data_IF_968721350566
#
_entry.id   IF_968721350566
#
_cell.length_a   1.000
_cell.length_b   1.000
_cell.length_c   1.000
_cell.angle_alpha   90.00
_cell.angle_beta   90.00
_cell.angle_gamma   90.00
#
_symmetry.space_group_name_H-M   'P 1'
#
loop_
_entity.id
_entity.type
_entity.pdbx_description
1 polymer ?
#
# COMPACT_ATOMS: atom_id res chain seq x y z
N UNK A 1 -18.08 -15.29 -14.65
CA UNK A 1 -16.58 -15.21 -14.80
C UNK A 1 -16.31 -13.61 -14.27
N UNK A 2 -16.90 -12.65 -15.09
CA UNK A 2 -16.53 -10.78 -14.94
C UNK A 2 -16.17 -10.64 -13.90
N UNK A 3 -16.40 -11.27 -12.11
CA UNK A 3 -16.39 -10.67 -10.92
C UNK A 3 -14.94 -10.93 -10.84
N UNK A 4 -14.34 -11.65 -11.20
CA UNK A 4 -12.77 -11.72 -11.01
C UNK A 4 -11.70 -10.72 -11.71
N UNK A 5 -12.16 -10.09 -13.22
CA UNK A 5 -11.25 -9.06 -13.49
C UNK A 5 -11.89 -7.58 -12.78
N UNK A 6 -13.14 -7.70 -12.63
CA UNK A 6 -13.94 -6.33 -11.73
C UNK A 6 -13.38 -6.47 -10.46
N UNK A 7 -13.29 -7.63 -9.49
CA UNK A 7 -12.82 -7.72 -8.45
C UNK A 7 -11.21 -7.33 -8.02
N UNK A 8 -10.20 -7.64 -9.38
CA UNK A 8 -8.98 -7.30 -9.30
C UNK A 8 -8.91 -5.53 -9.55
N UNK A 9 -9.94 -5.23 -10.47
CA UNK A 9 -9.69 -3.83 -10.95
C UNK A 9 -10.69 -3.17 -9.26
N UNK A 10 -11.32 -3.25 -9.12
CA UNK A 10 -12.34 -3.04 -7.76
C UNK A 10 -10.91 -2.88 -6.30
N UNK A 11 -10.33 -4.31 -5.94
CA UNK A 11 -9.10 -4.03 -5.53
C UNK A 11 -8.26 -3.20 -5.50
N UNK A 12 -7.33 -3.02 -6.73
CA UNK A 12 -6.62 -1.87 -6.91
C UNK A 12 -6.75 -0.57 -7.16
N UNK A 13 -8.03 -0.37 -7.52
CA UNK A 13 -8.78 1.29 -6.85
C UNK A 13 -8.51 1.80 -5.72
N UNK A 14 -9.47 0.28 -5.07
CA UNK A 14 -9.54 0.77 -3.84
C UNK A 14 -8.29 1.07 -2.90
N UNK A 15 -7.11 0.37 -3.63
CA UNK A 15 -5.91 1.03 -2.60
C UNK A 15 -5.67 2.17 -3.18
N UNK A 16 -5.99 2.69 -4.55
CA UNK A 16 -4.88 3.90 -4.94
C UNK A 16 -5.97 4.83 -4.27
N UNK A 17 -7.34 4.60 -4.04
CA UNK A 17 -7.96 5.66 -3.52
C UNK A 17 -7.99 5.73 -1.96
N UNK A 18 -7.63 4.66 -1.21
CA UNK A 18 -7.83 4.89 0.43
C UNK A 18 -6.28 5.24 0.99
N UNK A 19 -5.50 4.87 -0.30
CA UNK A 19 -4.50 4.86 0.09
C UNK A 19 -3.65 7.13 -0.03
N UNK A 20 -4.84 7.30 -1.27
CA UNK A 20 -4.94 8.46 -1.23
C UNK A 20 -5.60 9.37 -0.30
N UNK A 21 -6.52 9.07 -0.18
CA UNK A 21 -7.62 9.63 0.76
C UNK A 21 -7.74 9.64 1.95
N UNK A 22 -7.51 8.39 2.47
CA UNK A 22 -7.34 7.97 3.88
C UNK A 22 -6.48 8.06 4.48
N UNK A 23 -5.12 7.39 4.10
CA UNK A 23 -3.86 7.66 4.82
C UNK A 23 -3.54 8.35 4.47
N UNK A 24 -2.83 8.94 3.13
CA UNK A 24 -2.59 10.30 2.76
C UNK A 24 -3.46 11.61 3.35
N UNK A 25 -4.46 11.29 3.50
CA UNK A 25 -5.45 12.93 3.59
C UNK A 25 -5.28 12.61 5.13
N UNK A 26 -5.81 11.83 5.66
CA UNK A 26 -6.25 11.81 7.44
C UNK A 26 -4.93 11.44 8.24
N UNK A 27 -4.17 10.25 7.60
CA UNK A 27 -3.19 10.09 8.18
C UNK A 27 -1.83 10.88 8.62
N UNK A 28 -2.17 12.58 7.92
CA UNK A 28 -1.37 13.00 8.06
C UNK A 28 -1.41 14.11 9.67
N UNK A 29 -2.72 13.71 9.88
CA UNK A 29 -3.49 14.54 11.05
C UNK A 29 -2.85 13.69 12.22
N UNK A 30 -1.51 13.82 13.49
CA UNK A 30 -1.09 12.84 14.26
C UNK A 30 -2.48 13.27 15.35
N UNK A 31 -2.41 11.59 16.06
CA UNK A 31 -3.66 11.50 16.79
C UNK A 31 -4.68 10.67 16.83
N UNK A 32 -5.02 10.25 15.22
CA UNK A 32 -5.89 9.50 14.75
C UNK A 32 -5.52 8.13 14.51
N UNK A 33 -6.21 7.46 14.18
CA UNK A 33 -5.84 5.91 13.92
C UNK A 33 -4.76 5.73 12.64
N UNK A 34 -5.21 6.38 11.97
CA UNK A 34 -4.62 6.64 10.70
C UNK A 34 -3.01 7.27 10.77
N UNK A 35 -3.00 8.00 11.38
CA UNK A 35 -1.79 8.76 11.54
C UNK A 35 -0.42 7.37 11.84
N UNK A 36 -0.38 6.54 11.61
CA UNK A 36 0.37 5.51 11.89
C UNK A 36 1.15 4.92 10.23
N UNK A 37 0.41 5.94 9.45
CA UNK A 37 0.61 5.51 8.20
C UNK A 37 1.85 6.72 7.74
N UNK A 38 2.11 8.26 8.36
CA UNK A 38 2.87 9.08 8.25
C UNK A 38 4.21 8.84 9.37
N UNK A 39 3.45 8.95 10.43
CA UNK A 39 4.20 9.24 11.78
C UNK A 39 4.86 7.92 12.09
N UNK A 40 4.21 6.49 11.46
CA UNK A 40 5.18 5.44 11.72
C UNK A 40 5.76 4.95 10.75
N UNK A 41 5.12 4.27 9.62
CA UNK A 41 5.38 3.59 8.75
C UNK A 41 6.29 4.36 7.21
N UNK A 42 5.43 5.71 6.85
CA UNK A 42 6.83 6.62 5.82
C UNK A 42 7.89 7.28 7.06
N UNK A 43 7.68 7.60 8.07
CA UNK A 43 9.04 8.16 8.62
C UNK A 43 10.26 6.34 8.79
N UNK A 44 9.65 5.51 9.39
CA UNK A 44 10.63 4.27 8.99
C UNK A 44 10.81 3.71 7.74
N UNK A 45 10.32 3.83 7.00
CA UNK A 45 10.72 3.43 5.45
C UNK A 45 11.23 4.44 4.83
N UNK A 46 11.90 5.98 4.81
CA UNK A 46 12.74 7.40 4.81
C UNK A 46 14.19 7.05 5.32
N UNK A 47 13.71 6.45 6.96
CA UNK A 47 14.51 6.39 7.90
C UNK A 47 15.81 5.21 7.97
N UNK A 48 15.02 4.32 6.87
CA UNK A 48 15.63 3.18 7.40
C UNK A 48 16.05 2.60 5.65
N UNK A 49 16.15 3.51 4.40
CA UNK A 49 16.27 2.96 3.26
C UNK A 49 15.14 2.37 2.82
N UNK A 50 14.42 2.49 2.91
CA UNK A 50 12.60 2.12 2.51
C UNK A 50 12.51 0.74 3.13
N UNK A 51 13.09 0.04 4.46
CA UNK A 51 13.08 -0.80 5.25
C UNK A 51 11.98 -0.19 6.35
N UNK A 52 10.91 -0.89 6.85
CA UNK A 52 9.62 -0.68 7.95
C UNK A 52 10.30 -1.66 8.95
N UNK A 53 10.82 -1.89 10.18
CA UNK A 53 11.24 -2.41 11.26
C UNK A 53 9.95 -2.93 11.58
N UNK A 54 8.51 -2.34 11.23
CA UNK A 54 7.25 -2.38 12.26
C UNK A 54 6.35 -3.81 11.01
N UNK A 55 7.38 -4.72 10.16
CA UNK A 55 6.72 -5.72 9.91
C UNK A 55 7.36 -7.11 10.04
N UNK A 56 8.40 -6.91 11.02
CA UNK A 56 9.11 -7.88 12.03
C UNK A 56 8.77 -7.89 13.41
N UNK A 57 7.23 -7.46 13.35
CA UNK A 57 6.50 -7.74 14.65
C UNK A 57 5.77 -8.72 14.53
N UNK A 58 4.48 -8.27 15.39
CA UNK A 58 3.18 -9.79 15.49
C UNK A 58 2.02 -8.80 14.56
N UNK A 59 1.89 -9.16 13.75
CA UNK A 59 0.97 -8.72 12.68
C UNK A 59 -0.13 -7.95 13.23
N UNK A 60 -0.70 -7.86 14.56
CA UNK A 60 -2.09 -7.47 14.98
C UNK A 60 -1.83 -6.44 16.04
N UNK A 61 -0.25 -6.48 16.39
CA UNK A 61 0.16 -5.36 17.40
C UNK A 61 -0.62 -3.87 16.62
N UNK A 62 -0.34 -3.05 18.31
CA UNK A 62 -0.65 -1.63 18.05
C UNK A 62 0.32 -0.76 17.82
N UNK A 63 0.65 -1.06 16.18
CA UNK A 63 2.00 -0.48 15.54
C UNK A 63 1.85 -0.51 14.04
N UNK A 64 1.90 0.20 13.54
CA UNK A 64 1.87 0.65 11.90
C UNK A 64 1.23 -0.33 11.00
N UNK A 65 2.15 -1.93 11.35
CA UNK A 65 1.99 -3.26 10.46
C UNK A 65 0.45 -4.00 11.05
N UNK A 66 0.01 -3.49 12.42
CA UNK A 66 -0.65 -4.19 12.65
C UNK A 66 -2.18 -3.18 12.78
N UNK A 67 -1.96 -1.89 12.43
CA UNK A 67 -3.59 -1.64 12.16
C UNK A 67 -3.58 -1.69 10.76
N UNK A 68 -2.16 -1.34 10.04
CA UNK A 68 -2.66 -2.04 8.49
C UNK A 68 -3.57 -3.37 8.72
N UNK A 69 -3.01 -4.29 9.52
CA UNK A 69 -3.74 -5.79 9.07
C UNK A 69 -5.26 -5.34 9.42
N UNK A 70 -5.34 -4.58 10.57
CA UNK A 70 -7.24 -4.40 11.24
C UNK A 70 -8.16 -3.70 10.03
N UNK A 71 -7.09 -3.30 9.38
CA UNK A 71 -7.82 -1.90 8.58
C UNK A 71 -8.34 -2.95 7.73
N UNK A 72 -7.45 -3.85 7.11
CA UNK A 72 -7.68 -5.31 6.07
C UNK A 72 -8.90 -6.31 6.08
N UNK A 73 -8.42 -6.54 7.55
CA UNK A 73 -9.65 -7.02 7.85
C UNK A 73 -10.97 -7.03 8.46
N UNK A 74 -11.05 -5.77 9.07
CA UNK A 74 -12.36 -4.84 9.18
C UNK A 74 -13.09 -4.50 7.40
N UNK A 75 -12.52 -3.92 6.26
CA UNK A 75 -12.54 -3.83 5.00
C UNK A 75 -13.17 -5.54 4.46
N UNK A 76 -12.23 -6.30 5.14
CA UNK A 76 -12.75 -7.93 4.26
C UNK A 76 -14.15 -8.73 5.18
N UNK A 77 -14.05 -8.27 6.17
CA UNK A 77 -15.67 -8.83 7.32
C UNK A 77 -17.19 -7.26 6.40
N UNK A 78 -16.56 -6.00 6.06
CA UNK A 78 -17.52 -5.42 5.56
C UNK A 78 -18.22 -6.20 3.83
N UNK A 79 -16.87 -6.51 3.37
CA UNK A 79 -17.83 -7.31 2.01
C UNK A 79 -18.14 -8.99 2.34
N UNK A 80 -17.88 -9.06 3.25
CA UNK A 80 -18.14 -10.44 3.54
C UNK A 80 -19.62 -11.10 3.04
N UNK A 81 -20.50 -10.29 3.53
CA UNK A 81 -21.75 -10.63 3.22
C UNK A 81 -22.39 -10.38 1.45
N UNK A 82 -21.33 -10.27 0.15
CA UNK A 82 -21.42 -10.51 -0.94
C UNK A 82 -20.85 -12.00 -1.31
N UNK A 83 -20.84 -12.92 -0.24
CA UNK A 83 -20.36 -14.23 -0.57
C UNK A 83 -21.64 -14.84 -0.99
N UNK A 84 -22.72 -14.53 -0.43
CA UNK A 84 -23.99 -14.93 -0.96
C UNK A 84 -24.43 -14.26 -2.40
N UNK A 85 -24.06 -13.81 -2.74
CA UNK A 85 -24.63 -12.72 -4.53
C UNK A 85 -23.96 -12.86 -5.18
N UNK A 86 -22.39 -12.40 -5.03
CA UNK A 86 -21.15 -12.24 -5.84
C UNK A 86 -20.13 -13.02 -4.92
N UNK A 87 -20.08 -14.57 -4.76
CA UNK A 87 -19.05 -15.05 -4.12
C UNK A 87 -17.58 -14.47 -5.22
N UNK A 88 -17.69 -15.33 -6.02
CA UNK A 88 -16.11 -14.35 -6.99
C UNK A 88 -15.69 -13.12 -6.98
N UNK A 89 -16.48 -12.19 -6.20
CA UNK A 89 -16.13 -11.05 -6.20
C UNK A 89 -15.76 -10.91 -4.67
N UNK A 90 -16.14 -11.42 -3.52
CA UNK A 90 -15.77 -11.08 -2.11
C UNK A 90 -14.59 -12.44 -2.38
N UNK A 91 -14.59 -13.28 -2.61
CA UNK A 91 -13.43 -13.93 -2.76
C UNK A 91 -11.94 -13.24 -3.81
N UNK A 92 -12.38 -12.66 -4.31
CA UNK A 92 -11.18 -11.39 -5.38
C UNK A 92 -10.88 -10.72 -4.38
N UNK A 93 -11.88 -9.48 -3.92
CA UNK A 93 -11.49 -9.26 -2.61
C UNK A 93 -10.92 -9.13 -1.52
N UNK A 94 -11.09 -11.02 -0.85
CA UNK A 94 -10.22 -11.05 0.11
C UNK A 94 -8.84 -11.48 -0.52
N UNK A 95 -8.65 -12.08 -1.74
CA UNK A 95 -7.51 -11.90 -2.32
C UNK A 95 -6.67 -10.89 -2.49
N UNK A 96 -7.26 -9.93 -2.99
CA UNK A 96 -6.94 -8.39 -3.30
C UNK A 96 -6.16 -8.19 -1.62
N UNK A 97 -6.89 -8.35 -0.24
CA UNK A 97 -6.64 -7.82 0.36
C UNK A 97 -5.15 -8.42 1.55
N UNK A 98 -5.30 -9.66 1.17
CA UNK A 98 -4.43 -10.56 1.65
C UNK A 98 -2.94 -10.71 0.52
N UNK A 99 -3.41 -9.69 -0.81
CA UNK A 99 -2.32 -9.77 -1.42
C UNK A 99 -1.82 -8.22 -1.47
N UNK A 100 -2.14 -7.75 -0.78
CA UNK A 100 -1.85 -6.30 -0.82
C UNK A 100 -0.91 -6.39 0.62
N UNK A 101 -1.50 -7.04 1.37
CA UNK A 101 -0.66 -6.69 2.80
C UNK A 101 0.58 -7.74 2.69
N UNK A 102 0.90 -8.92 1.91
CA UNK A 102 1.41 -9.74 1.69
C UNK A 102 3.01 -8.91 0.75
N UNK A 103 2.31 -8.76 0.12
CA UNK A 103 3.46 -7.53 -1.08
C UNK A 103 3.82 -6.63 -0.19
N UNK A 104 3.27 -5.82 0.36
CA UNK A 104 3.06 -4.62 1.07
C UNK A 104 4.32 -5.11 2.39
N UNK A 105 4.53 -5.72 3.09
CA UNK A 105 5.21 -6.40 3.73
C UNK A 105 6.57 -6.97 3.22
N UNK A 106 6.47 -7.68 1.91
CA UNK A 106 7.44 -8.17 1.26
C UNK A 106 8.67 -7.16 0.71
N UNK A 107 7.15 -6.12 0.78
CA UNK A 107 8.33 -4.72 -0.33
C UNK A 107 9.37 -4.07 0.48
N UNK A 108 8.89 -3.95 2.09
CA UNK A 108 9.71 -3.40 3.36
C UNK A 108 10.37 -4.43 4.06
N UNK A 109 10.32 -5.31 3.98
CA UNK A 109 11.25 -6.49 4.52
C UNK A 109 12.29 -6.52 3.40
N UNK A 110 11.77 -6.34 2.35
CA UNK A 110 13.05 -6.69 0.97
C UNK A 110 13.38 -5.32 0.29
N UNK A 111 13.69 -4.46 0.63
CA UNK A 111 13.91 -3.26 -0.59
C UNK A 111 14.44 -3.47 -1.74
N UNK A 112 15.31 -4.16 -2.05
CA UNK A 112 16.19 -4.34 -3.55
C UNK A 112 15.21 -4.95 -3.77
N UNK A 113 14.65 -5.65 -3.53
CA UNK A 113 13.22 -6.91 -4.46
C UNK A 113 12.09 -5.58 -4.39
N UNK A 114 11.84 -4.79 -3.84
CA UNK A 114 10.56 -4.09 -3.91
C UNK A 114 10.93 -2.79 -5.11
N UNK A 115 12.40 -2.23 -4.91
CA UNK A 115 13.41 -1.44 -5.86
C UNK A 115 13.23 -1.69 -7.41
N UNK A 116 13.65 -3.23 -7.13
CA UNK A 116 13.54 -3.65 -8.65
C UNK A 116 11.73 -4.35 -9.28
N UNK A 117 11.08 -4.21 -8.36
CA UNK A 117 9.68 -5.46 -9.00
C UNK A 117 8.82 -4.28 -8.72
N UNK A 118 8.37 -3.29 -7.93
CA UNK A 118 7.61 -2.49 -7.18
C UNK A 118 8.15 -1.35 -7.65
N UNK A 119 8.77 -0.55 -8.39
CA UNK A 119 9.25 0.64 -8.27
C UNK A 119 8.37 1.47 -8.15
N UNK A 120 7.29 1.21 -8.31
CA UNK A 120 6.14 2.36 -7.93
C UNK A 120 6.09 2.74 -6.62
N UNK A 121 5.89 1.67 -5.71
CA UNK A 121 6.17 1.57 -4.18
C UNK A 121 7.45 2.24 -3.44
N UNK A 122 8.49 1.92 -3.78
CA UNK A 122 9.55 2.64 -4.11
C UNK A 122 9.72 4.01 -3.83
N UNK A 123 9.05 4.69 -5.37
CA UNK A 123 9.42 5.82 -5.55
C UNK A 123 7.80 6.68 -4.85
N UNK A 124 7.33 6.27 -4.10
CA UNK A 124 6.33 6.43 -2.69
C UNK A 124 6.74 7.11 -1.96
N UNK A 125 7.95 5.67 -1.17
CA UNK A 125 8.36 6.22 -0.09
C UNK A 125 9.60 7.47 -0.44
N UNK A 126 10.53 7.07 -1.47
CA UNK A 126 11.48 7.34 -1.14
C UNK A 126 11.95 8.62 -2.15
N UNK A 127 10.57 8.68 -2.92
CA UNK A 127 10.61 10.09 -3.82
C UNK A 127 10.42 11.22 -3.55
N UNK A 128 10.62 12.68 -4.52
CA UNK A 128 10.57 13.94 -3.51
C UNK A 128 9.06 13.92 -3.09
N UNK A 129 8.53 13.90 -4.18
CA UNK A 129 6.52 13.85 -3.98
C UNK A 129 6.08 12.66 -3.36
N UNK A 130 5.71 13.22 -1.93
CA UNK A 130 4.83 12.17 -1.12
C UNK A 130 3.52 11.88 -1.51
N UNK A 131 3.12 12.69 -2.62
CA UNK A 131 1.71 12.70 -3.49
C UNK A 131 1.74 12.12 -4.67
N UNK A 132 2.66 11.26 -4.92
CA UNK A 132 2.33 10.18 -5.85
C UNK A 132 2.40 8.87 -5.54
N UNK A 133 2.15 7.96 -6.69
CA UNK A 133 2.48 6.69 -6.85
C UNK A 133 1.39 6.03 -5.17
N UNK A 134 0.17 5.69 -5.60
CA UNK A 134 -0.68 5.53 -4.50
C UNK A 134 -0.88 3.94 -4.12
N UNK A 135 -0.96 3.25 -5.26
CA UNK A 135 -0.69 2.22 -5.55
C UNK A 135 0.53 1.19 -5.01
N UNK A 136 0.27 -0.39 -4.25
CA UNK A 136 1.59 -0.87 -3.72
C UNK A 136 1.76 -1.69 -5.09
N UNK A 137 0.22 -2.62 -4.88
CA UNK A 137 0.12 -4.10 -5.54
C UNK A 137 0.67 -3.96 -7.17
N UNK A 138 -0.30 -2.90 -8.11
CA UNK A 138 0.33 -2.79 -9.13
C UNK A 138 -0.33 -1.25 -9.41
N UNK A 139 0.42 -0.66 -10.36
CA UNK A 139 0.69 1.20 -10.83
C UNK A 139 -0.95 0.87 -11.60
N UNK A 140 -1.53 0.00 -11.73
CA UNK A 140 -2.65 0.89 -13.05
C UNK A 140 -3.74 1.75 -12.55
N UNK A 141 -3.89 2.19 -11.19
CA UNK A 141 -5.27 3.25 -10.80
C UNK A 141 -4.08 4.30 -10.68
N UNK A 142 -2.94 4.45 -10.76
CA UNK A 142 -1.77 5.67 -10.60
C UNK A 142 -1.84 6.01 -12.09
N UNK A 143 -1.67 5.19 -13.15
CA UNK A 143 -1.86 5.29 -14.71
C UNK A 143 -3.03 5.86 -15.13
N UNK A 144 -4.31 5.09 -14.67
CA UNK A 144 -5.55 5.83 -15.20
C UNK A 144 -5.76 7.30 -14.34
N UNK A 145 -5.50 7.50 -13.25
CA UNK A 145 -5.39 9.17 -12.96
C UNK A 145 -3.93 9.90 -13.10
N UNK A 146 -3.15 9.65 -13.66
CA UNK A 146 -1.72 9.96 -13.79
C UNK A 146 -0.91 10.76 -12.57
N UNK A 147 -1.14 9.92 -11.83
CA UNK A 147 -0.31 10.19 -10.70
C UNK A 147 0.37 9.33 -10.46
N UNK A 148 1.39 8.53 -11.61
CA UNK A 148 2.37 7.63 -11.13
C UNK A 148 3.80 8.69 -11.71
N UNK A 149 4.95 8.63 -10.87
CA UNK A 149 5.89 9.93 -10.91
C UNK A 149 7.39 8.51 -10.54
N UNK A 150 7.68 8.76 -11.89
CA UNK A 150 9.11 7.91 -11.52
C UNK A 150 10.50 8.95 -11.04
N UNK A 151 10.94 7.85 -10.00
CA UNK A 151 12.04 8.22 -8.71
C UNK A 151 13.26 7.55 -9.15
N UNK A 152 12.95 6.18 -9.04
CA UNK A 152 14.00 4.97 -9.37
C UNK A 152 14.47 5.31 -11.16
N UNK A 153 16.15 4.96 -11.17
CA UNK A 153 16.82 5.09 -12.29
C UNK A 153 17.24 6.65 -13.00
N UNK A 154 16.32 7.92 -11.95
CA UNK A 154 16.47 9.34 -12.50
C UNK A 154 18.11 9.33 -11.96
N UNK A 155 18.78 10.52 -12.62
CA UNK A 155 19.81 11.23 -12.00
C UNK A 155 19.52 11.66 -10.67
N UNK A 156 18.57 12.10 -10.56
CA UNK A 156 18.25 12.35 -8.66
C UNK A 156 18.27 11.29 -7.61
N UNK A 157 18.12 10.25 -8.40
CA UNK A 157 18.32 9.02 -7.63
C UNK A 157 20.01 9.12 -7.26
N UNK A 158 20.77 8.59 -8.20
CA UNK A 158 22.16 8.57 -7.74
C UNK A 158 22.93 9.93 -7.05
N UNK A 159 22.50 10.94 -6.85
CA UNK A 159 22.44 12.00 -6.07
C UNK A 159 22.05 12.03 -4.51
N UNK A 160 21.01 10.88 -4.35
CA UNK A 160 20.40 10.65 -2.75
C UNK A 160 21.65 9.57 -2.30
N UNK A 161 22.44 8.52 -2.89
CA UNK A 161 22.78 7.50 -2.57
C UNK A 161 24.40 7.88 -2.82
N UNK A 162 25.06 8.72 -3.02
CA UNK A 162 26.46 9.46 -2.50
C UNK A 162 26.14 10.10 -1.65
#
# INVERSE_FOLDING_TARGET
MISIPAGLLLGNFTEWWFHRIVLHGMGRKRGTFWSFHFHEHHRNARQHNFYDPCYRRPPLGWHAQGKEAWALVAASVLVAPLILWAPWLCLTLWYCAGNYYLTHKKAHDHPDWARKNLPWHYDHHMGPNPQANWCVTRPWFDWVFGTREHFVGREREAGAAS
#
